data_IF_265804482791
#
_entry.id   IF_265804482791
#
_cell.length_a   1.000
_cell.length_b   1.000
_cell.length_c   1.000
_cell.angle_alpha   90.00
_cell.angle_beta   90.00
_cell.angle_gamma   90.00
#
_symmetry.space_group_name_H-M   'P 1'
#
loop_
_entity.id
_entity.type
_entity.pdbx_description
1 polymer ?
#
# COMPACT_ATOMS: atom_id res chain seq x y z
N UNK A 1 -24.92 -0.22 -31.86
CA UNK A 1 -25.78 -1.07 -31.18
C UNK A 1 -24.93 -0.76 -29.83
N UNK A 2 -25.23 0.39 -29.06
CA UNK A 2 -24.64 0.55 -27.60
C UNK A 2 -24.81 -0.92 -26.67
N UNK A 3 -24.56 -1.16 -26.37
CA UNK A 3 -25.60 -1.99 -25.25
C UNK A 3 -25.02 -1.45 -23.78
N UNK A 4 -25.90 -0.69 -23.17
CA UNK A 4 -26.26 0.39 -22.01
C UNK A 4 -26.34 -0.54 -20.99
N UNK A 5 -24.82 -1.57 -20.37
CA UNK A 5 -25.60 -1.32 -18.35
C UNK A 5 -25.16 -0.59 -18.29
N UNK A 6 -25.86 -0.41 -17.16
CA UNK A 6 -26.62 0.32 -16.48
C UNK A 6 -25.90 -0.76 -15.19
N UNK A 7 -24.48 0.19 -14.70
CA UNK A 7 -24.55 -0.11 -12.98
C UNK A 7 -24.69 0.59 -12.15
N UNK A 8 -25.98 0.19 -11.59
CA UNK A 8 -26.95 0.64 -10.83
C UNK A 8 -25.79 0.43 -9.28
N UNK A 9 -25.26 1.18 -8.81
CA UNK A 9 -24.96 1.30 -7.61
C UNK A 9 -23.47 1.75 -6.68
N UNK A 10 -22.86 1.68 -7.50
CA UNK A 10 -21.58 2.65 -7.74
C UNK A 10 -21.62 3.81 -7.13
N UNK A 11 -21.26 4.75 -6.50
CA UNK A 11 -20.52 5.96 -6.75
C UNK A 11 -19.61 6.67 -6.38
N UNK A 12 -20.17 7.14 -7.98
CA UNK A 12 -19.02 8.00 -9.24
C UNK A 12 -17.75 8.75 -8.47
N UNK A 13 -17.80 8.86 -7.13
CA UNK A 13 -16.55 10.04 -6.60
C UNK A 13 -14.91 9.36 -6.18
N UNK A 14 -15.24 7.66 -6.22
CA UNK A 14 -14.00 7.31 -6.33
C UNK A 14 -12.89 6.88 -7.23
N UNK A 15 -13.99 6.84 -8.93
CA UNK A 15 -13.03 7.11 -10.17
C UNK A 15 -12.15 8.31 -10.73
N UNK A 16 -12.51 9.23 -10.14
CA UNK A 16 -11.89 10.04 -10.63
C UNK A 16 -10.33 10.88 -9.87
N UNK A 17 -10.49 10.54 -8.90
CA UNK A 17 -9.60 10.80 -8.08
C UNK A 17 -8.33 9.99 -8.22
N UNK A 18 -8.30 8.67 -8.77
CA UNK A 18 -7.18 7.28 -9.65
C UNK A 18 -6.69 8.01 -10.74
N UNK A 19 -7.79 8.84 -11.99
CA UNK A 19 -7.34 9.01 -12.74
C UNK A 19 -6.59 10.37 -13.62
N UNK A 20 -6.79 11.09 -12.09
CA UNK A 20 -5.40 12.49 -12.64
C UNK A 20 -4.23 11.86 -12.71
N UNK A 21 -3.54 10.97 -11.40
CA UNK A 21 -2.21 10.68 -11.01
C UNK A 21 -1.44 9.87 -11.98
N UNK A 22 -2.09 9.18 -13.02
CA UNK A 22 -1.78 8.63 -14.46
C UNK A 22 -0.80 8.79 -15.52
N UNK A 23 -0.77 10.47 -16.03
CA UNK A 23 -1.15 11.13 -16.61
C UNK A 23 0.35 11.13 -17.55
N UNK A 24 1.36 10.79 -16.57
CA UNK A 24 3.01 11.30 -16.64
C UNK A 24 3.96 11.10 -16.95
N UNK A 25 3.68 9.30 -16.43
CA UNK A 25 5.01 8.89 -16.47
C UNK A 25 5.13 7.42 -17.12
N UNK A 26 6.16 7.25 -17.78
CA UNK A 26 6.68 6.27 -19.24
C UNK A 26 5.99 4.89 -17.93
N UNK A 27 5.40 3.79 -18.42
CA UNK A 27 4.44 2.94 -17.87
C UNK A 27 5.55 1.45 -17.69
N UNK A 28 6.76 1.52 -18.00
CA UNK A 28 7.64 -0.07 -18.03
C UNK A 28 7.51 -1.03 -16.89
N UNK A 29 6.33 -0.59 -16.04
CA UNK A 29 6.90 -1.65 -15.16
C UNK A 29 5.51 -2.38 -14.24
N UNK A 30 4.40 -2.07 -14.50
CA UNK A 30 3.02 -2.48 -14.26
C UNK A 30 2.16 -2.69 -15.58
N UNK A 31 1.39 -3.60 -15.01
CA UNK A 31 -0.08 -4.27 -16.02
C UNK A 31 -0.88 -3.20 -16.40
N UNK A 32 -1.39 -2.36 -17.10
CA UNK A 32 -2.36 -1.39 -17.64
C UNK A 32 -3.89 -2.05 -17.48
N UNK A 33 -3.84 -3.83 -17.41
CA UNK A 33 -4.96 -4.27 -17.60
C UNK A 33 -5.22 -4.86 -15.83
N UNK A 34 -4.58 -5.07 -15.13
CA UNK A 34 -4.67 -4.87 -14.07
C UNK A 34 -5.04 -3.32 -13.38
N UNK A 35 -4.29 -2.36 -13.43
CA UNK A 35 -4.93 -0.80 -13.34
C UNK A 35 -6.33 -0.73 -13.66
N UNK A 36 -6.78 -1.19 -14.45
CA UNK A 36 -8.48 -1.04 -15.12
C UNK A 36 -8.96 -2.06 -13.92
N UNK A 37 -9.08 -2.83 -13.87
CA UNK A 37 -9.61 -4.01 -12.61
C UNK A 37 -9.29 -3.28 -11.08
N UNK A 38 -8.44 -2.59 -11.08
CA UNK A 38 -8.20 -2.04 -9.59
C UNK A 38 -9.30 -0.84 -9.45
N UNK A 39 -9.03 -0.28 -10.61
CA UNK A 39 -10.32 1.02 -10.88
C UNK A 39 -11.71 0.76 -10.56
N UNK A 40 -12.23 -0.09 -11.59
CA UNK A 40 -13.69 -0.71 -11.05
C UNK A 40 -13.89 -1.45 -10.03
N UNK A 41 -13.56 -2.44 -9.15
CA UNK A 41 -13.26 -2.93 -8.43
C UNK A 41 -12.88 -2.81 -6.99
N UNK A 42 -12.11 -1.90 -7.02
CA UNK A 42 -11.08 -1.02 -5.55
C UNK A 42 -10.53 -2.32 -4.79
N UNK A 43 -10.47 -3.58 -5.95
CA UNK A 43 -9.27 -5.03 -5.35
C UNK A 43 -8.43 -5.01 -6.64
N UNK A 44 -7.48 -5.71 -6.05
CA UNK A 44 -5.87 -5.96 -6.89
C UNK A 44 -5.14 -6.87 -5.97
N UNK A 45 -5.99 -7.84 -5.94
CA UNK A 45 -5.61 -9.27 -5.56
C UNK A 45 -4.10 -9.75 -6.05
N UNK A 46 -3.24 -9.91 -5.91
CA UNK A 46 -1.99 -10.57 -7.01
C UNK A 46 -1.77 -9.60 -7.82
N UNK A 47 -1.94 -8.50 -8.10
CA UNK A 47 -1.48 -7.36 -9.18
C UNK A 47 -0.19 -7.08 -8.71
N UNK A 48 0.50 -7.23 -10.60
CA UNK A 48 1.55 -6.71 -10.21
C UNK A 48 1.56 -5.08 -10.28
N UNK A 49 1.59 -4.10 -9.42
CA UNK A 49 1.53 -2.59 -9.33
C UNK A 49 2.81 -2.20 -8.97
N UNK A 50 4.02 -2.88 -9.26
CA UNK A 50 5.51 -2.32 -9.08
C UNK A 50 5.88 -1.01 -10.06
N UNK A 51 6.76 0.11 -9.06
CA UNK A 51 7.07 1.18 -9.78
C UNK A 51 5.67 2.22 -9.74
N UNK A 52 4.52 1.98 -9.62
CA UNK A 52 3.74 2.31 -9.93
C UNK A 52 3.33 3.82 -9.08
N UNK A 53 2.99 5.15 -9.61
CA UNK A 53 2.49 6.37 -9.08
C UNK A 53 1.21 6.39 -8.82
N UNK A 54 1.54 5.88 -7.09
CA UNK A 54 0.48 5.65 -6.32
C UNK A 54 -0.36 7.08 -5.41
N UNK A 55 0.74 8.45 -5.78
CA UNK A 55 0.84 9.36 -4.69
C UNK A 55 -0.40 10.13 -4.61
N UNK A 56 -0.52 10.24 -3.11
CA UNK A 56 -2.07 10.77 -3.34
C UNK A 56 -3.35 10.06 -3.62
N UNK A 57 -3.10 8.83 -3.66
CA UNK A 57 -4.39 8.13 -4.36
C UNK A 57 -4.71 7.86 -3.17
N UNK A 58 -6.01 8.03 -3.32
CA UNK A 58 -7.55 7.14 -2.23
C UNK A 58 -7.70 5.85 -2.38
N UNK A 59 -6.91 4.96 -1.62
CA UNK A 59 -6.78 3.57 -1.35
C UNK A 59 -7.33 3.04 -0.31
N UNK A 60 -8.20 3.96 0.43
CA UNK A 60 -8.76 3.41 1.54
C UNK A 60 -9.86 2.26 0.98
N UNK A 61 -9.68 1.04 2.26
CA UNK A 61 -10.70 -0.02 2.58
C UNK A 61 -10.28 -1.42 1.07
N UNK A 62 -9.10 -0.21 0.63
CA UNK A 62 -8.82 -1.56 -0.73
C UNK A 62 -8.65 -2.68 -0.84
N UNK A 63 -8.23 -3.92 -1.09
CA UNK A 63 -8.04 -4.91 -1.31
C UNK A 63 -6.52 -5.26 -1.79
N UNK A 64 -5.22 -5.03 -1.79
CA UNK A 64 -4.17 -4.96 -1.88
C UNK A 64 -3.51 -6.32 -1.59
N UNK A 65 -3.99 -7.30 -1.37
CA UNK A 65 -3.32 -8.53 -0.79
C UNK A 65 -2.69 -9.43 -2.14
N UNK A 66 -1.15 -9.81 -1.22
CA UNK A 66 -0.40 -10.30 -2.02
C UNK A 66 0.02 -9.75 -3.34
N UNK A 67 -0.53 -8.13 -3.02
CA UNK A 67 0.09 -7.44 -4.32
C UNK A 67 1.48 -7.41 -4.63
N UNK A 68 2.12 -7.32 -6.43
CA UNK A 68 3.13 -6.58 -5.79
C UNK A 68 3.50 -5.26 -5.47
N UNK A 69 3.68 -3.98 -4.90
CA UNK A 69 4.06 -2.76 -4.89
C UNK A 69 5.29 -2.28 -4.83
N UNK A 70 6.53 -2.96 -4.77
CA UNK A 70 8.05 -2.90 -4.84
C UNK A 70 8.12 -1.38 -5.29
N UNK A 71 8.44 -0.69 -5.06
CA UNK A 71 9.45 0.71 -5.33
C UNK A 71 7.93 1.47 -5.93
N UNK A 72 7.01 1.21 -5.28
CA UNK A 72 5.53 2.42 -5.83
C UNK A 72 5.78 3.62 -5.06
N UNK A 73 5.55 4.38 -5.57
CA UNK A 73 5.06 5.41 -5.02
C UNK A 73 3.79 6.00 -4.21
N UNK A 74 3.66 5.89 -2.94
CA UNK A 74 2.44 6.01 -2.41
C UNK A 74 2.55 6.70 -1.69
N UNK A 75 3.58 8.16 -1.75
CA UNK A 75 3.40 8.84 -0.87
C UNK A 75 2.25 10.20 -0.62
N UNK A 76 1.99 10.21 0.57
CA UNK A 76 0.18 10.82 1.09
C UNK A 76 -0.93 10.17 0.88
N UNK A 77 -0.52 8.50 0.34
CA UNK A 77 -1.70 7.90 -0.31
C UNK A 77 -2.59 7.85 1.14
N UNK A 78 -3.78 7.62 1.05
CA UNK A 78 -4.59 7.22 2.05
C UNK A 78 -5.19 5.59 2.08
N UNK A 79 -4.39 5.34 2.67
CA UNK A 79 -4.34 3.91 2.78
C UNK A 79 -5.13 3.10 4.12
N UNK A 80 -5.98 3.63 4.74
CA UNK A 80 -6.66 3.97 5.67
C UNK A 80 -7.25 2.33 5.32
N UNK A 81 -7.71 1.45 6.44
CA UNK A 81 -8.13 0.13 6.27
C UNK A 81 -8.27 -0.71 5.32
N UNK A 82 -6.94 -0.33 4.36
CA UNK A 82 -6.61 -1.18 3.05
C UNK A 82 -6.22 -2.70 3.76
N UNK A 83 -6.16 -3.51 3.27
CA UNK A 83 -5.76 -5.08 3.57
C UNK A 83 -4.29 -5.15 2.61
N UNK A 84 -3.38 -5.14 2.95
CA UNK A 84 -2.12 -5.60 2.43
C UNK A 84 -1.15 -6.67 2.90
N UNK A 85 -2.14 -7.66 3.19
CA UNK A 85 -1.47 -8.79 3.79
C UNK A 85 -0.71 -9.36 2.80
N UNK A 86 0.45 -10.04 3.08
CA UNK A 86 1.71 -10.24 2.17
C UNK A 86 1.79 -9.61 1.30
N UNK A 87 1.67 -8.07 1.09
CA UNK A 87 1.79 -7.34 -0.10
C UNK A 87 3.52 -7.26 0.18
N UNK A 88 4.48 -7.41 -1.05
CA UNK A 88 5.53 -6.50 -1.40
C UNK A 88 5.32 -5.80 -1.84
N UNK A 89 6.12 -4.89 -0.31
CA UNK A 89 6.17 -3.28 -0.47
C UNK A 89 7.65 -2.73 0.01
N UNK A 90 8.83 -3.78 -0.73
CA UNK A 90 10.20 -3.11 -1.01
C UNK A 90 10.04 -2.53 -1.86
N UNK A 91 11.01 -1.80 -1.04
CA UNK A 91 11.64 -0.06 -1.63
C UNK A 91 10.43 0.75 -1.71
N UNK A 92 9.41 0.89 -1.33
CA UNK A 92 7.99 1.07 -1.55
C UNK A 92 7.98 2.71 -0.61
N UNK A 93 7.91 3.56 -1.45
CA UNK A 93 7.88 5.29 -0.59
C UNK A 93 6.33 5.35 -0.27
N UNK A 94 6.21 5.02 1.30
CA UNK A 94 4.76 5.61 2.11
C UNK A 94 5.04 6.78 2.95
N UNK A 95 5.81 7.66 2.64
CA UNK A 95 6.10 8.79 3.02
C UNK A 95 4.49 9.78 3.46
N UNK A 96 4.28 9.94 4.68
CA UNK A 96 3.10 10.64 5.23
C UNK A 96 1.98 10.17 4.44
N UNK A 97 1.97 8.94 4.66
CA UNK A 97 1.10 7.96 4.07
C UNK A 97 -0.24 7.47 4.92
N UNK A 98 -1.79 7.31 4.86
CA UNK A 98 -2.33 7.09 6.21
C UNK A 98 -2.58 5.66 5.70
N UNK A 99 -2.24 5.37 6.82
CA UNK A 99 -2.22 3.69 7.11
C UNK A 99 -2.56 3.30 8.46
N UNK A 100 -4.10 4.18 8.98
CA UNK A 100 -4.83 3.79 10.10
C UNK A 100 -5.89 2.76 10.22
N UNK A 101 -5.78 1.33 10.91
CA UNK A 101 -6.21 0.30 10.73
C UNK A 101 -5.74 -0.82 9.54
N UNK A 102 -4.96 -0.06 8.96
CA UNK A 102 -4.21 -1.24 7.59
C UNK A 102 -4.07 -2.37 8.35
N UNK A 103 -4.24 -3.63 6.93
CA UNK A 103 -3.92 -4.86 7.47
C UNK A 103 -1.96 -4.96 6.65
N UNK A 104 -1.14 -4.98 7.21
CA UNK A 104 -0.02 -5.42 6.52
C UNK A 104 0.64 -6.64 7.30
N UNK A 105 -0.36 -7.76 7.76
CA UNK A 105 0.57 -8.79 8.13
C UNK A 105 1.37 -9.50 7.48
N UNK A 106 2.09 -9.83 7.22
CA UNK A 106 3.45 -11.00 6.88
C UNK A 106 3.44 -10.25 5.46
N UNK A 107 3.45 -8.48 5.41
CA UNK A 107 4.04 -7.91 4.13
C UNK A 107 5.55 -7.69 4.37
N UNK A 108 6.13 -8.10 3.05
CA UNK A 108 7.59 -7.42 3.10
C UNK A 108 8.23 -5.88 3.00
N UNK A 109 8.55 -5.39 3.89
CA UNK A 109 8.48 -3.90 4.28
C UNK A 109 9.66 -3.15 3.90
N UNK A 110 10.99 -4.31 3.48
CA UNK A 110 12.45 -3.86 3.35
C UNK A 110 12.62 -2.85 2.45
N UNK A 111 13.72 -1.85 2.99
CA UNK A 111 13.84 -0.64 2.34
C UNK A 111 12.73 -0.08 2.29
N UNK A 112 11.66 -0.06 2.42
CA UNK A 112 10.34 1.17 2.43
C UNK A 112 10.44 2.36 3.20
N UNK A 113 9.89 3.15 2.69
CA UNK A 113 10.01 4.83 3.49
C UNK A 113 8.27 5.34 4.24
N UNK A 114 8.58 5.23 5.56
CA UNK A 114 7.46 5.44 6.00
C UNK A 114 7.32 6.82 6.93
N UNK A 115 8.41 7.20 6.36
CA UNK A 115 8.56 8.65 7.34
C UNK A 115 7.46 9.87 7.11
N UNK A 116 7.03 9.65 8.72
CA UNK A 116 5.59 10.67 8.36
C UNK A 116 4.50 9.77 8.19
N UNK A 117 4.33 8.65 7.95
CA UNK A 117 3.55 7.86 7.53
C UNK A 117 2.31 8.03 9.30
N UNK A 118 1.09 7.50 9.13
CA UNK A 118 0.07 7.45 10.10
C UNK A 118 -0.15 6.07 10.26
N UNK A 119 0.61 4.84 11.48
CA UNK A 119 0.55 3.53 11.60
C UNK A 119 -0.89 3.18 12.81
N UNK A 120 -1.38 4.35 13.11
CA UNK A 120 -1.92 3.62 14.19
C UNK A 120 -2.86 2.72 14.49
N UNK A 121 -2.84 1.71 14.64
CA UNK A 121 -3.62 0.67 14.81
C UNK A 121 -3.54 -0.80 14.02
N UNK A 122 -2.53 -0.04 12.84
CA UNK A 122 -2.03 -0.77 11.80
C UNK A 122 -1.86 -2.31 12.28
N UNK A 123 -1.84 -3.58 11.44
CA UNK A 123 -1.58 -4.90 12.12
C UNK A 123 0.10 -5.15 10.85
N UNK A 124 0.98 -5.63 11.65
CA UNK A 124 2.48 -5.61 11.24
C UNK A 124 2.87 -7.11 11.35
N UNK A 125 2.16 -7.97 12.51
CA UNK A 125 2.05 -9.07 12.40
C UNK A 125 2.69 -10.07 11.43
N UNK A 126 4.17 -10.53 12.05
CA UNK A 126 4.90 -10.81 10.74
C UNK A 126 5.30 -10.59 9.67
N UNK A 127 5.44 -9.63 9.79
CA UNK A 127 5.44 -8.47 8.99
C UNK A 127 7.27 -8.31 8.52
N UNK A 128 8.07 -8.04 7.53
CA UNK A 128 9.39 -8.03 7.49
C UNK A 128 9.89 -6.42 7.15
N UNK A 129 11.33 -6.10 8.08
CA UNK A 129 11.46 -4.79 8.17
C UNK A 129 13.14 -4.22 7.71
N UNK A 130 13.22 -5.60 6.71
CA UNK A 130 14.82 -5.16 6.86
C UNK A 130 15.42 -3.41 6.16
N UNK A 131 16.05 -2.69 6.76
CA UNK A 131 16.46 -1.65 6.38
C UNK A 131 15.19 -0.35 6.30
N UNK A 132 14.27 -0.45 6.97
CA UNK A 132 13.03 0.04 7.00
C UNK A 132 13.24 1.41 7.58
N UNK A 133 12.74 2.34 6.80
CA UNK A 133 12.76 3.94 7.35
C UNK A 133 11.19 4.49 8.34
N UNK A 134 11.19 4.11 9.82
CA UNK A 134 9.79 4.24 10.14
C UNK A 134 9.43 5.57 10.61
N UNK A 135 8.34 5.65 10.57
CA UNK A 135 7.79 7.03 11.25
C UNK A 135 8.82 8.12 12.41
N UNK A 136 9.39 7.24 13.63
CA UNK A 136 10.04 7.74 14.59
C UNK A 136 11.49 7.65 13.97
N UNK A 137 12.35 7.49 12.80
CA UNK A 137 13.27 7.72 12.76
C UNK A 137 13.68 6.12 12.52
N UNK A 138 15.36 6.21 11.56
CA UNK A 138 15.40 4.66 11.00
C UNK A 138 15.97 3.59 12.21
N UNK A 139 15.53 2.95 12.20
CA UNK A 139 15.83 1.56 12.88
C UNK A 139 16.44 0.88 11.68
N UNK A 140 17.77 0.82 11.93
CA UNK A 140 18.61 -0.48 11.17
C UNK A 140 18.80 -1.70 12.07
N UNK A 141 17.84 -2.55 11.85
CA UNK A 141 18.25 -3.98 11.99
C UNK A 141 18.87 -4.42 11.62
N UNK A 142 20.18 -5.04 11.76
CA UNK A 142 20.33 -6.44 10.78
C UNK A 142 19.33 -7.39 10.68
N UNK A 143 19.27 -7.86 9.44
CA UNK A 143 18.01 -8.35 8.46
C UNK A 143 17.77 -9.59 9.53
N UNK A 144 18.09 -10.15 10.81
CA UNK A 144 17.93 -11.37 11.75
C UNK A 144 16.90 -10.98 12.44
N UNK A 145 16.21 -10.00 12.25
CA UNK A 145 14.80 -9.65 13.43
C UNK A 145 13.64 -10.67 13.57
N UNK A 146 14.46 -12.13 13.22
CA UNK A 146 13.44 -13.22 13.75
C UNK A 146 12.98 -13.86 15.13
N UNK A 147 13.72 -12.65 15.77
CA UNK A 147 13.55 -13.43 17.59
C UNK A 147 13.01 -12.27 18.36
N UNK A 148 13.19 -10.88 18.23
CA UNK A 148 13.30 -10.18 19.14
C UNK A 148 11.44 -9.37 19.38
N UNK A 149 10.68 -9.75 20.35
CA UNK A 149 9.62 -9.90 20.04
C UNK A 149 9.22 -8.18 21.22
N UNK A 150 10.48 -7.96 21.84
CA UNK A 150 10.27 -6.83 22.65
C UNK A 150 10.20 -5.34 22.07
N UNK A 151 10.29 -5.04 21.29
CA UNK A 151 10.33 -3.99 20.75
C UNK A 151 9.13 -3.30 20.17
N UNK A 152 8.00 -4.53 20.16
CA UNK A 152 6.86 -4.45 19.62
C UNK A 152 6.10 -3.64 20.53
N UNK A 153 6.20 -4.43 21.90
CA UNK A 153 5.71 -4.41 22.88
C UNK A 153 6.33 -2.30 23.82
N UNK A 154 6.99 -1.96 22.88
CA UNK A 154 6.82 -0.50 23.61
C UNK A 154 6.53 0.25 22.39
N UNK A 155 6.37 0.62 21.14
CA UNK A 155 5.80 0.90 20.34
C UNK A 155 4.30 0.54 20.23
N UNK A 156 3.71 -0.01 20.53
CA UNK A 156 2.15 -0.52 20.40
C UNK A 156 1.11 -0.84 21.72
N UNK A 157 1.68 -0.70 22.70
CA UNK A 157 1.68 -2.10 23.88
C UNK A 157 0.10 -1.34 24.55
N UNK A 158 -0.07 -2.66 24.67
CA UNK A 158 -1.72 -2.96 24.97
C UNK A 158 -2.56 -1.83 24.75
#
# INVERSE_FOLDING_TARGET
MLNEFALRGVTMKWVLAIALALITTPVDAFDAAQLTKFKVLNTCEKCDLSSANLSKANLSEANLSMTDLSWANMSEANLNWSNLNRANLRGANLKGAGLFKANLRGADLSGADFTGARLKNAKLEGATFCETFMPWGVEKPDCEWRTNKSWWQRLFGD
#
